data_IF_576204574945
#
_entry.id   IF_576204574945
#
_cell.length_a   1.000
_cell.length_b   1.000
_cell.length_c   1.000
_cell.angle_alpha   90.00
_cell.angle_beta   90.00
_cell.angle_gamma   90.00
#
_symmetry.space_group_name_H-M   'P 1'
#
loop_
_entity.id
_entity.type
_entity.pdbx_description
1 polymer ?
#
# COMPACT_ATOMS: atom_id res chain seq x y z
N UNK A 1 12.92 -2.38 30.17
CA UNK A 1 11.44 -2.02 30.09
C UNK A 1 10.74 -2.04 30.70
N UNK A 2 10.34 -0.78 30.34
CA UNK A 2 9.96 -0.33 31.97
C UNK A 2 8.34 -0.37 31.88
N UNK A 3 7.52 -1.40 33.35
CA UNK A 3 6.44 -1.21 33.43
C UNK A 3 5.78 -0.48 32.49
N UNK A 4 4.79 -0.80 31.65
CA UNK A 4 3.74 0.32 30.65
C UNK A 4 2.78 0.05 31.87
N UNK A 5 2.92 1.45 32.32
CA UNK A 5 1.94 2.00 33.56
C UNK A 5 0.41 1.68 33.34
N UNK A 6 -0.32 1.04 34.13
CA UNK A 6 -1.58 1.11 33.53
C UNK A 6 -2.32 1.97 33.01
N UNK A 7 -1.94 3.56 33.94
CA UNK A 7 -2.26 4.56 33.34
C UNK A 7 -2.31 4.87 32.13
N UNK A 8 -1.33 4.50 31.37
CA UNK A 8 -0.58 5.01 29.91
C UNK A 8 -1.99 4.07 28.99
N UNK A 9 -1.80 2.47 29.40
CA UNK A 9 -2.57 1.86 28.54
C UNK A 9 -4.19 2.66 28.68
N UNK A 10 -4.76 2.67 29.89
CA UNK A 10 -6.44 3.42 30.01
C UNK A 10 -6.41 5.17 29.34
N UNK A 11 -5.51 5.83 28.84
CA UNK A 11 -5.15 7.06 28.55
C UNK A 11 -5.49 6.74 27.01
N UNK A 12 -4.82 5.49 26.68
CA UNK A 12 -4.86 5.13 25.31
C UNK A 12 -6.23 4.68 24.98
N UNK A 13 -6.40 3.66 25.94
CA UNK A 13 -7.81 2.97 25.30
C UNK A 13 -8.76 3.88 25.61
N UNK A 14 -9.11 5.21 26.33
CA UNK A 14 -9.74 6.27 27.01
C UNK A 14 -10.30 6.84 25.38
N UNK A 15 -9.16 7.27 24.72
CA UNK A 15 -8.85 8.61 23.72
C UNK A 15 -9.53 7.52 22.46
N UNK A 16 -8.77 6.22 21.86
CA UNK A 16 -9.04 5.60 20.99
C UNK A 16 -10.54 4.52 20.84
N UNK A 17 -10.95 4.93 21.59
CA UNK A 17 -12.30 4.04 22.46
C UNK A 17 -13.55 5.08 21.53
N UNK A 18 -13.11 6.73 21.15
CA UNK A 18 -14.32 7.51 20.66
C UNK A 18 -13.59 8.07 19.18
N UNK A 19 -13.77 8.04 18.13
CA UNK A 19 -13.31 9.08 17.40
C UNK A 19 -13.81 10.51 17.53
N UNK A 20 -14.55 10.61 17.97
CA UNK A 20 -15.32 12.31 18.29
C UNK A 20 -14.13 12.36 19.37
N UNK A 21 -13.37 11.49 20.60
CA UNK A 21 -12.44 12.00 21.45
C UNK A 21 -11.30 12.18 21.19
N UNK A 22 -10.68 11.31 19.63
CA UNK A 22 -9.31 11.96 19.03
C UNK A 22 -9.30 13.23 18.13
N UNK A 23 -10.81 13.40 17.55
CA UNK A 23 -11.29 14.69 16.58
C UNK A 23 -10.92 15.98 17.43
N UNK A 24 -11.81 16.26 18.55
CA UNK A 24 -11.90 17.06 19.83
C UNK A 24 -10.02 17.41 20.44
N UNK A 25 -9.14 16.41 20.35
CA UNK A 25 -7.92 16.33 20.26
C UNK A 25 -6.93 17.01 19.56
N UNK A 26 -7.46 16.67 18.13
CA UNK A 26 -6.26 17.03 16.78
C UNK A 26 -7.37 18.55 16.57
N UNK A 27 -8.55 18.81 16.76
CA UNK A 27 -9.07 20.00 16.26
C UNK A 27 -8.26 21.07 17.24
N UNK A 28 -7.87 20.47 18.83
CA UNK A 28 -7.08 21.58 19.91
C UNK A 28 -5.78 21.75 19.73
N UNK A 29 -5.40 20.71 19.19
CA UNK A 29 -3.84 20.52 18.49
C UNK A 29 -3.56 21.55 17.27
N UNK A 30 -4.49 21.51 16.43
CA UNK A 30 -4.04 22.25 15.46
C UNK A 30 -4.76 23.89 15.47
N UNK A 31 -6.32 24.57 16.17
CA UNK A 31 -6.54 25.58 16.39
C UNK A 31 -6.12 26.11 17.78
N UNK A 32 -5.74 25.48 18.30
CA UNK A 32 -5.28 26.29 19.97
C UNK A 32 -6.56 25.90 20.67
N UNK A 33 -6.58 27.29 21.61
CA UNK A 33 -8.26 27.73 22.58
C UNK A 33 -9.26 27.98 21.56
N UNK A 34 -10.02 26.90 21.80
CA UNK A 34 -11.30 27.29 20.55
C UNK A 34 -12.81 26.80 22.06
N UNK A 35 -13.87 27.36 21.18
CA UNK A 35 -15.16 27.34 21.82
C UNK A 35 -15.99 26.00 22.25
N UNK A 36 -16.78 25.52 22.99
CA UNK A 36 -17.61 24.40 22.74
C UNK A 36 -18.43 24.32 21.87
N UNK A 37 -19.49 25.81 21.20
CA UNK A 37 -19.81 25.61 20.44
C UNK A 37 -19.05 25.40 18.98
N UNK A 38 -17.34 26.10 18.60
CA UNK A 38 -16.95 25.24 17.01
C UNK A 38 -16.44 23.78 17.16
N UNK A 39 -16.31 23.08 18.87
CA UNK A 39 -16.19 21.44 18.69
C UNK A 39 -17.30 21.26 18.56
N UNK A 40 -18.11 21.92 19.08
CA UNK A 40 -19.03 20.82 18.71
C UNK A 40 -19.59 21.03 17.22
N UNK A 41 -19.88 22.18 16.01
CA UNK A 41 -19.56 22.20 14.84
C UNK A 41 -18.56 21.07 14.21
N UNK A 42 -17.14 21.11 14.93
CA UNK A 42 -16.63 20.35 13.82
C UNK A 42 -16.85 18.79 14.07
N UNK A 43 -16.86 18.42 15.85
CA UNK A 43 -17.26 16.36 15.58
C UNK A 43 -18.62 15.81 15.52
N UNK A 44 -19.48 16.76 15.14
CA UNK A 44 -21.10 16.58 14.85
C UNK A 44 -21.53 15.77 15.92
N UNK A 45 -21.99 16.08 17.21
CA UNK A 45 -22.62 15.25 18.40
C UNK A 45 -23.21 16.45 18.80
N UNK A 46 -24.57 15.51 19.74
CA UNK A 46 -25.34 15.82 20.26
C UNK A 46 -24.36 16.77 21.52
N UNK A 47 -24.81 17.59 22.37
CA UNK A 47 -24.30 18.82 23.24
C UNK A 47 -24.34 18.12 24.39
N UNK A 48 -25.00 17.09 24.92
CA UNK A 48 -24.61 15.94 26.33
C UNK A 48 -23.35 15.25 26.16
N UNK A 49 -23.07 14.27 24.70
CA UNK A 49 -22.39 13.68 24.31
C UNK A 49 -20.56 14.39 24.50
N UNK A 50 -20.77 15.61 24.04
CA UNK A 50 -19.67 16.88 23.70
C UNK A 50 -19.14 17.05 25.31
N UNK A 51 -20.21 17.20 26.08
CA UNK A 51 -20.19 17.62 27.71
C UNK A 51 -19.32 16.66 28.11
N UNK A 52 -19.59 15.22 27.94
CA UNK A 52 -19.06 14.27 28.90
C UNK A 52 -17.45 13.71 28.00
N UNK A 53 -16.97 14.03 26.87
CA UNK A 53 -16.53 13.88 26.42
C UNK A 53 -15.19 15.23 26.98
N UNK A 54 -15.43 15.90 27.04
CA UNK A 54 -14.62 17.08 27.04
C UNK A 54 -14.47 16.99 28.83
N UNK A 55 -15.16 16.94 29.57
CA UNK A 55 -15.33 16.22 31.36
C UNK A 55 -14.24 15.17 31.22
N UNK A 56 -14.18 13.75 30.85
CA UNK A 56 -13.53 12.85 30.68
C UNK A 56 -11.90 13.38 30.27
N UNK A 57 -12.16 13.51 29.23
CA UNK A 57 -10.89 14.36 29.15
C UNK A 57 -10.17 14.80 29.64
N UNK A 58 -10.96 15.97 29.99
CA UNK A 58 -10.45 17.38 31.28
C UNK A 58 -9.98 16.47 32.33
N UNK A 59 -10.30 15.54 32.99
CA UNK A 59 -10.53 14.05 34.30
C UNK A 59 -8.87 13.85 34.46
N UNK A 60 -8.72 13.20 32.97
CA UNK A 60 -7.41 13.28 32.67
C UNK A 60 -6.34 14.14 31.99
N UNK A 61 -6.74 15.11 32.30
CA UNK A 61 -5.68 16.16 32.61
C UNK A 61 -5.54 16.51 31.09
N UNK A 62 -5.76 15.74 29.96
CA UNK A 62 -5.59 16.21 28.40
C UNK A 62 -6.30 17.66 27.98
N UNK A 63 -7.04 18.13 28.74
CA UNK A 63 -7.89 19.39 28.59
C UNK A 63 -8.11 19.83 29.38
N UNK A 64 -8.47 21.95 29.12
CA UNK A 64 -8.31 22.50 30.47
C UNK A 64 -9.40 23.52 29.76
N UNK A 65 -10.25 23.58 30.69
CA UNK A 65 -11.24 25.01 29.82
C UNK A 65 -10.88 26.43 30.67
N UNK A 66 -10.58 27.54 29.72
CA UNK A 66 -10.20 29.42 30.71
C UNK A 66 -10.68 29.94 29.39
N UNK A 67 -12.42 30.52 30.34
CA UNK A 67 -12.72 31.94 29.87
C UNK A 67 -14.07 31.23 28.92
N UNK A 68 -14.66 30.29 28.91
CA UNK A 68 -15.30 29.48 28.19
C UNK A 68 -14.86 28.73 26.61
N UNK A 69 -13.30 28.86 26.65
CA UNK A 69 -12.59 27.78 25.45
C UNK A 69 -12.06 26.66 26.23
N UNK A 70 -11.69 25.78 25.43
CA UNK A 70 -10.74 24.35 25.76
C UNK A 70 -9.43 24.35 25.16
N UNK A 71 -8.78 24.22 25.67
CA UNK A 71 -7.48 24.19 24.92
C UNK A 71 -6.88 22.92 25.84
N UNK A 72 -5.52 22.53 24.50
CA UNK A 72 -5.04 21.52 25.36
C UNK A 72 -3.96 21.58 26.43
N UNK A 73 -3.66 20.88 27.37
CA UNK A 73 -2.46 20.77 28.46
C UNK A 73 -0.79 20.44 27.50
N UNK A 74 -0.44 20.68 28.01
CA UNK A 74 0.77 20.22 27.96
C UNK A 74 1.11 18.55 27.61
N UNK A 75 0.57 18.08 28.89
CA UNK A 75 0.30 16.56 28.57
C UNK A 75 -0.87 16.27 27.47
N UNK A 76 -1.74 16.68 27.15
CA UNK A 76 -3.00 16.56 26.31
C UNK A 76 -1.87 16.90 24.82
N UNK A 77 -1.44 17.75 24.50
CA UNK A 77 0.00 17.73 23.42
C UNK A 77 0.41 16.84 23.02
N UNK A 78 0.85 16.26 24.31
CA UNK A 78 1.85 15.30 23.84
C UNK A 78 1.18 13.69 23.77
N UNK A 79 0.23 13.93 24.21
CA UNK A 79 -0.62 12.48 24.48
C UNK A 79 -1.45 12.99 22.91
N UNK A 80 -2.25 13.51 22.45
CA UNK A 80 -2.63 13.86 20.87
C UNK A 80 -1.48 13.44 19.74
N UNK A 81 -0.40 13.88 19.99
CA UNK A 81 0.47 13.49 18.68
C UNK A 81 0.72 12.46 19.00
N UNK A 82 0.99 11.50 20.07
CA UNK A 82 1.40 9.73 20.24
C UNK A 82 0.12 8.71 19.59
N UNK A 83 -0.98 9.44 20.20
CA UNK A 83 -2.26 8.91 19.69
C UNK A 83 -2.51 9.47 17.84
N UNK A 84 -2.21 10.18 17.58
CA UNK A 84 -2.43 10.78 15.61
C UNK A 84 -1.28 9.95 15.55
N UNK A 85 -0.62 10.40 15.33
CA UNK A 85 1.09 9.33 15.16
C UNK A 85 0.49 7.69 14.93
N UNK A 86 0.21 7.07 16.17
CA UNK A 86 -0.53 6.06 15.90
C UNK A 86 -1.39 5.02 15.62
N UNK A 87 -2.43 6.14 15.18
CA UNK A 87 -3.69 5.80 13.75
C UNK A 87 -3.26 6.22 13.19
N UNK A 88 -2.48 6.97 12.41
CA UNK A 88 -1.74 7.10 11.42
C UNK A 88 -0.93 5.74 10.91
N UNK A 89 -0.42 5.53 11.53
CA UNK A 89 0.34 3.98 11.33
C UNK A 89 -0.78 2.92 11.68
N UNK A 90 -1.42 2.79 12.48
CA UNK A 90 -2.81 1.80 11.76
C UNK A 90 -3.52 1.96 11.10
N UNK A 91 -4.02 2.91 10.42
CA UNK A 91 -4.81 3.41 9.20
C UNK A 91 -3.97 3.07 8.12
N UNK A 92 -2.42 3.57 8.03
CA UNK A 92 -1.69 2.32 7.14
C UNK A 92 -1.59 0.72 6.71
N UNK A 93 -1.59 0.32 8.09
CA UNK A 93 -1.34 -0.53 8.52
C UNK A 93 -2.91 -1.63 7.67
N UNK A 94 -3.92 -0.98 8.23
CA UNK A 94 -5.09 -1.74 7.46
C UNK A 94 -5.27 -1.45 6.16
N UNK A 95 -5.10 -0.25 5.46
CA UNK A 95 -5.06 -0.08 4.31
C UNK A 95 -4.52 -1.19 3.32
N UNK A 96 -3.30 -1.39 3.79
CA UNK A 96 -1.79 -2.05 3.37
C UNK A 96 -2.27 -3.42 3.07
N UNK A 97 -3.51 -4.17 4.86
CA UNK A 97 -3.61 -5.41 4.99
C UNK A 97 -3.83 -6.43 3.84
N UNK A 98 -4.95 -5.32 2.50
CA UNK A 98 -4.85 -6.59 1.91
C UNK A 98 -3.55 -7.42 0.85
N UNK A 99 -2.65 -6.73 0.59
CA UNK A 99 -1.43 -7.05 0.08
C UNK A 99 -0.49 -7.97 1.25
N UNK A 100 -0.03 -7.40 2.50
CA UNK A 100 0.60 -7.17 3.75
C UNK A 100 0.33 -8.71 4.42
N UNK A 101 -0.78 -8.97 4.52
CA UNK A 101 -1.59 -10.64 5.26
C UNK A 101 -1.36 -11.45 4.16
N UNK A 102 -0.54 -11.77 2.96
CA UNK A 102 -0.42 -12.49 1.93
C UNK A 102 1.11 -12.87 1.91
N UNK A 103 2.06 -12.08 1.98
CA UNK A 103 3.50 -11.94 2.11
C UNK A 103 4.46 -12.33 3.23
N UNK A 104 5.04 -13.24 3.08
CA UNK A 104 5.48 -13.47 4.76
C UNK A 104 6.41 -11.98 4.77
N UNK A 105 6.49 -11.89 6.22
CA UNK A 105 7.62 -10.54 6.55
C UNK A 105 8.85 -10.12 6.05
N UNK A 106 9.38 -11.29 5.80
CA UNK A 106 10.98 -11.76 5.26
C UNK A 106 11.21 -11.52 3.92
N UNK A 107 10.10 -11.49 3.40
CA UNK A 107 9.91 -10.85 1.42
C UNK A 107 10.75 -9.69 1.37
N UNK A 108 9.74 -8.52 2.01
CA UNK A 108 9.84 -7.51 2.35
C UNK A 108 10.79 -6.59 3.28
N UNK A 109 12.07 -7.19 3.10
CA UNK A 109 13.33 -6.68 3.32
C UNK A 109 13.12 -5.36 3.44
N UNK A 110 12.21 -4.48 3.90
CA UNK A 110 12.70 -3.14 3.54
C UNK A 110 11.75 -2.61 4.72
N UNK A 111 11.97 -0.94 5.19
CA UNK A 111 10.77 -0.32 6.23
C UNK A 111 9.53 -0.14 5.37
N UNK A 112 8.65 -1.17 5.90
CA UNK A 112 7.28 -0.53 5.63
C UNK A 112 6.76 0.87 6.47
N UNK A 113 7.19 1.38 6.98
CA UNK A 113 6.83 2.78 6.38
C UNK A 113 6.83 4.09 5.22
N UNK A 114 7.58 2.91 4.57
CA UNK A 114 7.67 3.27 2.96
C UNK A 114 6.34 3.15 2.36
N UNK A 115 5.59 2.74 3.05
CA UNK A 115 4.80 2.33 2.45
C UNK A 115 3.39 3.00 3.34
N UNK A 116 3.50 4.20 3.85
CA UNK A 116 2.23 4.79 4.33
C UNK A 116 1.61 5.46 3.34
N UNK A 117 1.99 5.95 2.39
CA UNK A 117 1.30 6.60 1.54
C UNK A 117 1.20 5.62 0.15
N UNK A 118 1.39 4.44 -0.12
CA UNK A 118 0.60 3.79 -1.17
C UNK A 118 -0.38 3.61 -1.21
N UNK A 119 -1.02 3.44 -2.62
CA UNK A 119 -2.56 3.10 -2.89
C UNK A 119 -2.64 1.27 -2.96
N UNK A 120 -3.52 1.17 -2.61
CA UNK A 120 -3.83 -0.14 -3.10
C UNK A 120 -5.81 -0.20 -3.42
N UNK A 121 -5.25 -1.43 -4.51
CA UNK A 121 -6.33 -1.68 -5.41
C UNK A 121 -6.74 -3.36 -5.08
N UNK A 122 -7.59 -3.27 -4.68
CA UNK A 122 -8.46 -4.75 -4.07
C UNK A 122 -9.21 -5.43 -5.06
N UNK A 123 -9.27 -6.39 -5.57
CA UNK A 123 -10.41 -6.98 -5.81
C UNK A 123 -11.92 -7.14 -5.21
N UNK A 124 -12.66 -6.84 -5.82
CA UNK A 124 -14.04 -7.01 -5.45
C UNK A 124 -14.85 -7.76 -6.51
N UNK A 125 -16.10 -8.09 -5.22
CA UNK A 125 -17.30 -9.01 -5.93
C UNK A 125 -17.86 -8.05 -7.66
N UNK A 126 -18.06 -6.99 -7.08
CA UNK A 126 -18.43 -5.91 -8.45
C UNK A 126 -16.98 -5.57 -9.66
N UNK A 127 -15.93 -5.85 -8.93
CA UNK A 127 -14.45 -6.05 -10.12
C UNK A 127 -13.53 -6.89 -9.89
N UNK A 128 -13.78 -8.26 -10.27
CA UNK A 128 -12.61 -9.30 -9.38
C UNK A 128 -11.54 -9.07 -10.25
N UNK A 129 -11.74 -7.98 -10.91
CA UNK A 129 -10.15 -8.03 -12.12
C UNK A 129 -9.70 -6.46 -11.84
N UNK A 130 -10.09 -6.36 -10.67
CA UNK A 130 -9.28 -4.62 -10.42
C UNK A 130 -7.88 -4.41 -10.39
N UNK A 131 -7.09 -5.07 -9.98
CA UNK A 131 -5.65 -5.07 -9.61
C UNK A 131 -5.38 -5.63 -11.00
N UNK A 132 -5.49 -6.39 -11.80
CA UNK A 132 -5.33 -6.77 -13.17
C UNK A 132 -5.39 -5.31 -14.20
N UNK A 133 -6.86 -4.75 -13.79
CA UNK A 133 -7.17 -3.74 -14.82
C UNK A 133 -6.13 -2.47 -14.56
N UNK A 134 -5.74 -2.07 -12.74
CA UNK A 134 -4.99 -0.81 -12.87
C UNK A 134 -3.72 -1.37 -12.90
N UNK A 135 -2.63 -2.70 -12.95
CA UNK A 135 -1.79 -3.00 -13.88
C UNK A 135 -1.65 -2.45 -15.01
N UNK A 136 -2.92 -2.81 -15.63
CA UNK A 136 -2.88 -3.22 -16.93
C UNK A 136 -2.85 -1.29 -17.19
N UNK A 137 -3.42 -0.49 -16.99
CA UNK A 137 -3.69 0.93 -17.23
C UNK A 137 -2.56 1.57 -17.14
N UNK A 138 -1.75 0.77 -15.90
CA UNK A 138 -0.07 1.89 -15.21
C UNK A 138 0.89 1.60 -17.01
N UNK A 139 0.91 0.36 -17.33
CA UNK A 139 1.50 -0.24 -18.30
C UNK A 139 1.37 1.23 -19.67
N UNK A 140 0.41 1.63 -19.86
CA UNK A 140 -0.19 2.36 -20.75
C UNK A 140 0.77 3.78 -21.57
N UNK A 141 1.34 4.12 -20.32
CA UNK A 141 2.38 5.55 -20.79
C UNK A 141 3.59 4.93 -20.28
N UNK A 142 4.17 3.67 -20.02
CA UNK A 142 5.27 3.41 -19.36
C UNK A 142 6.38 3.55 -20.45
N UNK A 143 7.64 4.35 -19.54
CA UNK A 143 8.68 3.96 -20.93
C UNK A 143 9.51 2.90 -20.47
N UNK A 144 9.79 2.77 -18.46
CA UNK A 144 10.34 1.53 -18.03
C UNK A 144 9.86 0.66 -17.44
N UNK A 145 10.20 -0.85 -17.93
CA UNK A 145 9.18 -1.35 -17.11
C UNK A 145 10.17 -3.01 -17.32
N UNK A 146 10.29 -3.14 -15.45
CA UNK A 146 10.83 -4.21 -14.86
C UNK A 146 9.65 -5.25 -13.88
N UNK A 147 9.84 -6.09 -14.30
CA UNK A 147 8.71 -6.83 -13.75
C UNK A 147 9.01 -8.52 -13.57
N UNK A 148 8.28 -8.93 -12.30
CA UNK A 148 8.79 -10.28 -12.03
C UNK A 148 7.15 -10.85 -11.99
N UNK A 149 6.50 -11.88 -12.40
CA UNK A 149 6.00 -12.13 -12.79
C UNK A 149 5.48 -13.74 -12.27
N UNK A 150 4.91 -13.84 -11.11
CA UNK A 150 4.52 -15.31 -11.09
C UNK A 150 3.33 -16.11 -11.64
N UNK A 151 2.52 -15.26 -12.63
CA UNK A 151 1.15 -15.45 -13.25
C UNK A 151 1.30 -14.16 -14.51
N UNK A 152 0.74 -14.77 -14.56
CA UNK A 152 0.42 -13.74 -16.73
C UNK A 152 -1.24 -14.03 -17.21
N UNK A 153 -1.52 -12.40 -17.82
CA UNK A 153 -3.21 -12.07 -17.97
C UNK A 153 -2.78 -11.75 -19.29
N UNK A 154 -4.17 -12.10 -20.47
CA UNK A 154 -3.98 -10.97 -21.42
C UNK A 154 -3.65 -9.83 -21.54
N UNK A 155 -4.98 -9.34 -20.15
CA UNK A 155 -4.79 -7.57 -20.83
C UNK A 155 -3.93 -6.65 -20.57
N UNK A 156 -3.09 -6.93 -19.03
CA UNK A 156 -1.53 -6.45 -18.90
C UNK A 156 -0.52 -7.04 -20.28
N UNK A 157 -0.29 -8.25 -20.99
CA UNK A 157 0.63 -8.26 -21.87
C UNK A 157 0.30 -7.76 -23.12
N UNK A 158 -1.40 -7.46 -23.48
CA UNK A 158 -2.09 -6.56 -24.60
C UNK A 158 -1.48 -5.07 -24.56
N UNK A 159 -1.26 -4.43 -23.10
CA UNK A 159 -1.14 -3.23 -22.90
C UNK A 159 0.73 -3.32 -23.06
N UNK A 160 1.11 -3.95 -22.93
CA UNK A 160 2.47 -4.17 -23.12
C UNK A 160 3.03 -4.43 -24.28
N UNK A 161 2.47 -4.76 -24.82
CA UNK A 161 2.55 -4.87 -26.89
C UNK A 161 2.49 -3.30 -26.98
N UNK A 162 1.23 -2.87 -26.90
CA UNK A 162 1.07 -1.33 -27.17
C UNK A 162 2.19 -0.57 -26.64
N UNK A 163 3.02 -0.84 -25.61
CA UNK A 163 3.50 0.43 -24.97
C UNK A 163 5.21 -0.11 -25.41
N UNK A 164 5.58 -1.04 -26.10
CA UNK A 164 6.83 -1.58 -26.84
C UNK A 164 6.42 -0.60 -28.18
N UNK A 165 5.54 -0.95 -28.69
CA UNK A 165 5.32 -0.69 -29.99
C UNK A 165 5.56 0.61 -29.95
N UNK A 166 4.98 1.59 -28.81
CA UNK A 166 5.47 2.98 -28.31
C UNK A 166 6.82 3.88 -28.13
N UNK A 167 7.65 2.56 -28.18
CA UNK A 167 9.14 2.83 -27.71
C UNK A 167 9.85 2.88 -26.21
N UNK A 168 8.77 1.83 -25.43
CA UNK A 168 8.86 1.27 -24.10
C UNK A 168 10.19 0.00 -23.99
N UNK A 169 10.47 0.02 -22.97
CA UNK A 169 11.36 -1.06 -22.82
C UNK A 169 11.19 -1.91 -21.26
N UNK A 170 11.21 -2.98 -21.74
CA UNK A 170 10.22 -4.19 -20.84
C UNK A 170 11.75 -5.22 -20.15
N UNK A 171 12.02 -5.60 -18.73
CA UNK A 171 12.87 -6.42 -18.58
C UNK A 171 11.68 -7.70 -17.92
N UNK A 172 11.62 -8.58 -17.87
CA UNK A 172 10.35 -9.48 -17.49
C UNK A 172 11.28 -11.05 -16.88
N UNK A 173 11.53 -11.19 -16.27
CA UNK A 173 11.21 -12.30 -14.73
C UNK A 173 10.08 -12.95 -15.08
N UNK A 174 9.67 -14.30 -15.07
CA UNK A 174 8.90 -14.88 -14.96
C UNK A 174 9.09 -16.37 -14.47
N UNK A 175 8.13 -17.12 -14.51
CA UNK A 175 8.62 -18.73 -13.87
C UNK A 175 8.42 -19.63 -15.11
N UNK A 176 8.82 -20.27 -14.58
CA UNK A 176 8.69 -21.67 -15.47
C UNK A 176 7.25 -22.22 -16.29
N UNK A 177 6.19 -21.83 -15.17
CA UNK A 177 5.24 -22.19 -15.37
C UNK A 177 4.16 -20.54 -16.62
N UNK A 178 5.27 -19.63 -16.19
CA UNK A 178 4.43 -18.43 -16.63
C UNK A 178 5.09 -18.79 -17.99
N UNK A 179 6.42 -18.98 -18.31
CA UNK A 179 7.21 -18.82 -19.72
C UNK A 179 6.65 -20.09 -20.36
N UNK A 180 5.86 -21.11 -20.24
CA UNK A 180 5.78 -22.28 -20.46
C UNK A 180 4.03 -21.58 -21.37
N UNK A 181 2.84 -21.15 -20.57
CA UNK A 181 2.07 -19.98 -20.58
C UNK A 181 1.98 -19.22 -21.98
N UNK A 182 3.64 -18.32 -21.81
CA UNK A 182 3.76 -17.45 -22.89
C UNK A 182 4.09 -18.16 -24.07
N UNK A 183 4.28 -19.32 -24.02
CA UNK A 183 4.76 -20.32 -25.51
C UNK A 183 3.62 -21.25 -25.95
N UNK A 184 2.65 -21.48 -25.04
CA UNK A 184 1.73 -22.41 -25.49
C UNK A 184 0.19 -22.24 -25.36
N UNK A 185 0.02 -21.30 -24.90
CA UNK A 185 -1.65 -21.09 -23.99
C UNK A 185 -2.21 -19.66 -25.16
N UNK A 186 -2.98 -20.13 -26.23
CA UNK A 186 -3.73 -18.70 -26.45
C UNK A 186 -5.17 -17.95 -25.53
N UNK A 187 -4.47 -16.74 -25.64
CA UNK A 187 -4.56 -15.80 -26.61
C UNK A 187 -3.21 -15.00 -26.16
N UNK A 188 -3.12 -15.77 -24.87
CA UNK A 188 -1.49 -14.94 -24.29
C UNK A 188 -0.24 -15.73 -25.38
N UNK A 189 -0.08 -16.57 -25.66
CA UNK A 189 1.56 -16.98 -26.52
C UNK A 189 0.99 -16.64 -27.57
N UNK A 190 -0.14 -16.17 -28.37
CA UNK A 190 -0.50 -15.53 -29.59
C UNK A 190 0.13 -14.21 -29.35
N UNK A 191 -0.22 -13.14 -28.51
CA UNK A 191 0.41 -11.66 -27.93
C UNK A 191 1.72 -11.37 -28.03
N UNK A 192 2.39 -12.85 -26.88
CA UNK A 192 3.44 -12.63 -26.77
C UNK A 192 4.39 -13.25 -28.14
N UNK A 193 4.10 -13.65 -28.61
CA UNK A 193 4.88 -14.44 -29.85
C UNK A 193 4.50 -12.92 -30.95
N UNK A 194 3.98 -12.03 -31.18
CA UNK A 194 4.44 -10.59 -31.89
C UNK A 194 4.62 -10.04 -31.31
N UNK A 195 5.12 -9.52 -30.20
CA UNK A 195 6.52 -9.00 -29.25
C UNK A 195 7.99 -9.14 -28.96
N UNK A 196 7.70 -10.67 -29.15
CA UNK A 196 9.00 -11.88 -28.63
C UNK A 196 10.17 -11.08 -28.95
N UNK A 197 10.56 -10.94 -30.33
CA UNK A 197 11.53 -10.12 -31.56
C UNK A 197 11.81 -8.82 -31.26
N UNK A 198 10.78 -7.95 -30.13
CA UNK A 198 11.00 -6.75 -30.13
C UNK A 198 12.55 -6.73 -29.26
N UNK A 199 13.39 -5.88 -29.69
CA UNK A 199 14.69 -5.75 -29.33
C UNK A 199 15.04 -4.85 -27.89
N UNK A 200 13.95 -3.79 -27.34
CA UNK A 200 13.04 -4.03 -26.16
C UNK A 200 12.50 -4.52 -25.38
N UNK A 201 12.34 -5.99 -25.66
CA UNK A 201 11.68 -6.50 -24.65
C UNK A 201 13.12 -7.68 -24.57
N UNK A 202 13.30 -8.14 -22.71
CA UNK A 202 13.60 -8.72 -23.00
C UNK A 202 13.12 -9.87 -21.61
N UNK A 203 13.07 -11.30 -21.90
CA UNK A 203 12.34 -12.77 -21.13
C UNK A 203 13.51 -13.04 -19.94
N UNK A 204 13.52 -13.47 -19.22
CA UNK A 204 14.62 -14.37 -18.49
C UNK A 204 13.74 -15.33 -17.13
N UNK A 205 14.04 -16.68 -17.48
CA UNK A 205 13.00 -17.39 -16.40
C UNK A 205 14.09 -18.09 -15.11
N UNK A 206 13.63 -17.22 -14.25
CA UNK A 206 14.00 -17.08 -12.57
C UNK A 206 13.13 -19.62 -12.16
N UNK A 207 14.20 -19.76 -11.61
CA UNK A 207 13.94 -21.63 -11.14
C UNK A 207 13.24 -21.53 -9.58
N UNK A 208 13.41 -20.05 -9.33
CA UNK A 208 12.80 -20.10 -7.93
C UNK A 208 11.22 -19.66 -8.15
N UNK A 209 10.35 -20.26 -6.86
CA UNK A 209 8.96 -19.69 -6.77
C UNK A 209 9.40 -18.48 -6.54
N UNK A 210 7.75 -17.68 -6.82
CA UNK A 210 7.85 -16.03 -6.85
C UNK A 210 6.73 -16.18 -6.10
N UNK A 211 7.03 -15.23 -4.67
CA UNK A 211 5.61 -15.82 -3.93
C UNK A 211 4.57 -14.18 -3.95
N UNK A 212 4.91 -13.22 -4.47
CA UNK A 212 4.60 -12.31 -5.20
C UNK A 212 4.89 -11.69 -6.61
N UNK A 213 3.76 -10.75 -7.22
CA UNK A 213 4.04 -10.00 -8.65
C UNK A 213 4.66 -8.82 -7.84
N UNK A 214 5.90 -8.34 -8.60
CA UNK A 214 6.53 -7.45 -8.69
C UNK A 214 6.84 -6.67 -10.08
N UNK A 215 6.62 -5.05 -9.64
CA UNK A 215 6.71 -3.95 -11.20
C UNK A 215 7.65 -2.86 -10.09
N UNK A 216 8.41 -2.70 -11.63
CA UNK A 216 8.73 -1.47 -11.39
C UNK A 216 8.42 -0.56 -12.91
N UNK A 217 7.27 0.45 -12.55
CA UNK A 217 7.04 1.03 -13.95
C UNK A 217 7.32 2.18 -13.68
N UNK A 218 8.17 2.32 -14.54
CA UNK A 218 9.15 4.13 -14.05
C UNK A 218 9.38 4.56 -12.96
N UNK A 219 8.94 5.33 -12.37
CA UNK A 219 9.43 5.79 -10.94
C UNK A 219 8.28 4.97 -9.66
N UNK A 220 7.35 3.71 -10.08
CA UNK A 220 6.36 3.41 -9.22
C UNK A 220 6.43 2.08 -9.07
N UNK A 221 6.51 1.81 -8.13
CA UNK A 221 6.67 0.07 -7.06
C UNK A 221 5.60 -0.51 -7.13
N UNK A 222 5.02 -1.60 -7.56
CA UNK A 222 3.74 -2.55 -7.55
C UNK A 222 3.96 -3.17 -6.96
N UNK A 223 3.12 -4.05 -5.91
CA UNK A 223 3.36 -5.41 -5.04
C UNK A 223 2.00 -6.09 -5.08
N UNK A 224 1.51 -7.16 -6.24
CA UNK A 224 0.46 -7.86 -6.36
C UNK A 224 0.61 -9.02 -5.81
N UNK A 225 -0.37 -9.30 -5.04
CA UNK A 225 -0.74 -10.96 -4.49
C UNK A 225 -1.79 -11.26 -4.97
N UNK A 226 -1.89 -12.73 -5.15
CA UNK A 226 -3.06 -13.72 -5.91
C UNK A 226 -3.48 -14.94 -4.23
N UNK A 227 -5.03 -15.28 -4.87
CA UNK A 227 -5.29 -16.54 -4.03
C UNK A 227 -4.40 -17.86 -4.29
N UNK A 228 -4.77 -18.70 -3.87
CA UNK A 228 -4.81 -20.21 -4.00
C UNK A 228 -4.70 -20.53 -5.19
N UNK A 229 -5.80 -20.14 -6.16
CA UNK A 229 -6.32 -20.98 -7.52
C UNK A 229 -5.77 -19.79 -8.46
N UNK A 230 -4.71 -18.51 -7.91
CA UNK A 230 -3.83 -17.77 -8.74
C UNK A 230 -4.99 -16.41 -9.56
N UNK A 231 -5.88 -16.15 -8.84
CA UNK A 231 -6.72 -15.27 -8.90
C UNK A 231 -6.07 -14.07 -8.52
N UNK A 232 -6.04 -12.64 -8.95
CA UNK A 232 -5.62 -11.71 -8.49
C UNK A 232 -6.61 -11.22 -7.50
N UNK A 233 -5.99 -10.75 -6.20
CA UNK A 233 -6.71 -10.28 -5.30
C UNK A 233 -6.49 -8.73 -4.48
N UNK A 234 -5.41 -8.28 -4.40
CA UNK A 234 -4.75 -6.78 -4.20
C UNK A 234 -3.21 -7.11 -4.76
N UNK A 235 -3.13 -5.22 -5.50
CA UNK A 235 -2.57 -4.71 -5.54
C UNK A 235 -2.15 -3.72 -5.07
N UNK A 236 -0.84 -3.67 -4.14
CA UNK A 236 -0.42 -2.05 -3.95
C UNK A 236 0.71 -0.85 -4.78
N UNK A 237 0.50 -0.31 -5.07
CA UNK A 237 1.34 0.94 -5.57
C UNK A 237 2.18 1.61 -4.83
N UNK A 238 3.76 2.02 -5.14
CA UNK A 238 3.86 3.18 -4.21
C UNK A 238 5.25 3.77 -5.15
N UNK A 239 5.13 5.24 -4.74
CA UNK A 239 6.23 6.07 -5.28
C UNK A 239 7.35 6.38 -4.47
N UNK A 240 7.63 6.01 -3.09
CA UNK A 240 8.44 6.05 -2.70
C UNK A 240 10.02 5.45 -2.57
N UNK A 241 11.42 6.23 -2.71
CA UNK A 241 12.47 5.91 -3.10
C UNK A 241 13.25 4.56 -2.87
N UNK A 242 13.02 4.69 -1.37
CA UNK A 242 13.48 3.43 -0.24
C UNK A 242 12.53 1.56 -0.91
N UNK A 243 11.51 2.23 -1.57
CA UNK A 243 10.35 1.04 -1.53
C UNK A 243 11.43 0.58 -3.47
N UNK A 244 11.52 1.60 -3.67
CA UNK A 244 11.77 1.32 -5.42
C UNK A 244 13.35 1.01 -5.45
N UNK A 245 14.08 1.81 -4.67
CA UNK A 245 16.01 0.77 -4.30
C UNK A 245 15.62 -0.31 -3.90
N UNK A 246 14.74 -1.09 -2.90
CA UNK A 246 14.61 -2.13 -2.76
C UNK A 246 14.01 -3.29 -3.91
N UNK A 247 13.29 -2.61 -4.27
CA UNK A 247 12.57 -3.64 -5.54
C UNK A 247 13.58 -3.78 -6.62
N UNK A 248 14.33 -2.39 -6.95
CA UNK A 248 15.70 -2.73 -8.21
C UNK A 248 16.55 -3.86 -7.17
N UNK A 249 16.73 -3.66 -6.30
CA UNK A 249 18.21 -4.56 -5.60
C UNK A 249 17.63 -6.16 -5.81
N UNK A 250 16.12 -6.35 -5.47
CA UNK A 250 15.42 -7.81 -5.48
C UNK A 250 15.33 -8.04 -6.62
N UNK A 251 15.00 -7.31 -7.82
CA UNK A 251 15.01 -7.92 -9.17
C UNK A 251 16.45 -8.00 -10.10
N UNK A 252 16.89 -7.13 -9.79
CA UNK A 252 18.49 -7.40 -9.95
C UNK A 252 19.41 -8.77 -9.26
N UNK A 253 18.87 -9.10 -7.81
CA UNK A 253 19.29 -10.56 -7.20
C UNK A 253 18.70 -11.58 -8.14
N UNK A 254 17.37 -11.51 -7.98
CA UNK A 254 16.56 -12.51 -9.26
C UNK A 254 17.16 -12.56 -10.55
N UNK A 255 17.81 -11.40 -11.43
CA UNK A 255 18.30 -11.49 -12.48
C UNK A 255 19.07 -12.01 -12.89
N UNK A 256 20.22 -12.05 -11.52
CA UNK A 256 21.71 -12.81 -11.98
C UNK A 256 21.45 -14.27 -12.15
N UNK A 257 20.70 -14.99 -11.56
CA UNK A 257 20.12 -16.04 -11.37
C UNK A 257 19.16 -16.76 -11.86
N UNK A 258 18.78 -16.06 -12.75
CA UNK A 258 17.52 -16.33 -14.11
C UNK A 258 18.61 -16.85 -15.16
N UNK A 259 17.77 -17.58 -16.25
CA UNK A 259 18.22 -17.64 -17.62
C UNK A 259 17.49 -17.23 -18.71
N UNK A 260 17.69 -16.53 -19.91
CA UNK A 260 17.59 -16.08 -20.61
C UNK A 260 16.43 -17.36 -21.42
N UNK A 261 15.07 -16.81 -21.78
CA UNK A 261 13.98 -17.40 -22.49
C UNK A 261 14.61 -17.66 -24.08
N UNK A 262 14.42 -18.97 -24.38
CA UNK A 262 14.94 -19.04 -25.75
C UNK A 262 13.68 -18.73 -26.54
N UNK A 263 14.35 -18.03 -27.53
CA UNK A 263 13.43 -17.50 -28.40
C UNK A 263 12.22 -18.70 -29.02
N UNK A 264 11.20 -18.20 -29.56
CA UNK A 264 10.37 -18.90 -29.77
C UNK A 264 10.58 -19.73 -31.34
N UNK A 265 10.93 -20.68 -31.23
CA UNK A 265 11.14 -21.36 -33.01
C UNK A 265 10.31 -21.44 -33.27
#
# INVERSE_FOLDING_TARGET
>A
MGDRTGAAIETLEYVARSPTRVRILETLAAEGAVSKDALRAEVDVVRTTLQRNLDGLGERGLLRERGRRYELTSAGALATGAVTETLDRVDAMVRLRPVLERIPAIELDFDLEGLVDATVVESTTANPYAPTEYRAASLSDAEYVRAMLPATAAKPLETSREALESGAVFELLVTESVAETLRTEPPVADTFAAMADAESLSVAVVANEVPFYLGIVDDAVQIGVHDENGLPTALLESTETRVREWAIDRFDALERHATAMDSLE
#
